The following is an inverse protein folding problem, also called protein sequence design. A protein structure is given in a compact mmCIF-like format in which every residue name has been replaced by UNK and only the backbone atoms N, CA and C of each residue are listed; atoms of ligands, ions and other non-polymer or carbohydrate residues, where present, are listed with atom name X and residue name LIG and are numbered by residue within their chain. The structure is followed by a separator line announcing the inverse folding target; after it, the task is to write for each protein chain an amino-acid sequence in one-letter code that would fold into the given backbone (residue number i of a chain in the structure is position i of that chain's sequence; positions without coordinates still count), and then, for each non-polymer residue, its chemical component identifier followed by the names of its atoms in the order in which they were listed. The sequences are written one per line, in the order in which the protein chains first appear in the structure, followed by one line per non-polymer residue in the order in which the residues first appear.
data_IF_250536505972
#
_entry.id   IF_250536505972
#
_cell.length_a   1.000
_cell.length_b   1.000
_cell.length_c   1.000
_cell.angle_alpha   90.00
_cell.angle_beta   90.00
_cell.angle_gamma   90.00
#
_symmetry.space_group_name_H-M   'P 1'
#
loop_
_entity.id
_entity.type
_entity.pdbx_description
1 polymer ?
#
# COMPACT_ATOMS: atom_id res chain seq x y z
N UNK A 1 40.12 -45.81 -65.48
CA UNK A 1 39.74 -44.60 -64.75
C UNK A 1 38.15 -45.20 -64.77
N UNK A 2 37.67 -45.57 -63.67
CA UNK A 2 36.79 -45.73 -63.36
C UNK A 2 36.45 -45.30 -62.15
N UNK A 3 36.34 -43.97 -61.77
CA UNK A 3 35.51 -43.86 -60.04
C UNK A 3 34.03 -44.11 -60.14
N UNK A 4 33.96 -44.93 -59.40
CA UNK A 4 32.87 -45.70 -58.76
C UNK A 4 32.28 -44.55 -57.41
N UNK A 5 31.73 -43.44 -57.52
CA UNK A 5 31.26 -42.16 -56.65
C UNK A 5 30.63 -43.57 -55.33
N UNK A 6 30.44 -43.58 -54.30
CA UNK A 6 30.10 -43.96 -53.41
C UNK A 6 28.43 -43.53 -52.91
N UNK A 7 27.10 -43.68 -53.07
CA UNK A 7 26.54 -42.18 -52.45
C UNK A 7 26.29 -42.33 -50.79
N UNK A 8 26.90 -41.77 -50.52
CA UNK A 8 26.57 -41.23 -48.96
C UNK A 8 25.17 -40.80 -48.56
N UNK A 9 24.30 -42.39 -48.20
CA UNK A 9 22.88 -42.12 -47.75
C UNK A 9 23.17 -40.94 -46.44
N UNK A 10 22.80 -39.66 -46.80
CA UNK A 10 22.39 -39.31 -46.29
C UNK A 10 21.07 -39.55 -45.34
N UNK A 11 21.08 -40.12 -44.23
CA UNK A 11 19.78 -40.44 -43.51
C UNK A 11 19.26 -39.05 -43.36
N UNK A 12 17.68 -38.69 -44.05
CA UNK A 12 16.67 -37.36 -43.31
C UNK A 12 16.09 -37.99 -42.10
N UNK A 13 16.93 -37.77 -41.32
CA UNK A 13 16.52 -38.03 -39.65
C UNK A 13 15.08 -37.29 -39.72
N UNK A 14 13.64 -38.29 -39.91
CA UNK A 14 12.78 -37.84 -40.42
C UNK A 14 12.38 -37.40 -38.92
N UNK A 15 11.89 -35.93 -38.95
CA UNK A 15 11.37 -34.89 -37.72
C UNK A 15 10.07 -36.20 -36.73
N UNK A 16 10.80 -36.73 -35.40
CA UNK A 16 10.00 -36.87 -34.61
C UNK A 16 8.75 -36.54 -34.84
N UNK A 17 7.50 -37.53 -34.68
CA UNK A 17 6.50 -36.92 -34.83
C UNK A 17 6.01 -36.68 -33.29
N UNK A 18 5.01 -35.14 -33.83
CA UNK A 18 4.65 -34.34 -32.17
C UNK A 18 3.47 -35.34 -31.78
N UNK A 19 3.24 -36.23 -31.69
CA UNK A 19 2.34 -36.93 -31.14
C UNK A 19 3.01 -37.63 -29.95
N UNK A 20 4.70 -38.01 -30.27
CA UNK A 20 5.59 -38.27 -29.09
C UNK A 20 5.88 -37.49 -28.16
N UNK A 21 6.10 -36.57 -28.36
CA UNK A 21 6.23 -35.20 -27.46
C UNK A 21 5.55 -35.17 -26.58
N UNK A 22 3.82 -35.02 -27.45
CA UNK A 22 2.99 -34.59 -26.46
C UNK A 22 2.53 -36.00 -25.48
N UNK A 23 2.73 -37.08 -25.71
CA UNK A 23 2.54 -38.44 -25.24
C UNK A 23 3.20 -38.02 -23.89
N UNK A 24 4.18 -37.69 -23.80
CA UNK A 24 6.09 -37.11 -22.68
C UNK A 24 5.66 -36.11 -22.02
N UNK A 25 4.47 -35.20 -22.52
CA UNK A 25 4.46 -34.25 -21.52
C UNK A 25 3.85 -34.14 -20.33
N UNK A 26 3.97 -33.69 -19.34
CA UNK A 26 3.31 -33.71 -18.40
C UNK A 26 2.35 -33.17 -18.06
N UNK A 27 2.09 -32.16 -18.92
CA UNK A 27 0.67 -31.05 -19.22
C UNK A 27 -0.56 -32.07 -19.24
N UNK A 28 -1.49 -32.72 -18.31
CA UNK A 28 -2.22 -33.12 -18.04
C UNK A 28 -3.55 -32.57 -19.29
N UNK A 29 -3.80 -33.45 -20.42
CA UNK A 29 -4.94 -32.88 -21.24
C UNK A 29 -4.23 -32.93 -22.65
N UNK A 30 -3.12 -32.53 -23.16
CA UNK A 30 -2.29 -32.92 -24.63
C UNK A 30 -1.81 -34.23 -25.06
N UNK A 31 -2.15 -35.38 -24.15
CA UNK A 31 -2.11 -36.83 -24.81
C UNK A 31 -3.50 -36.96 -25.37
N UNK A 32 -4.79 -36.47 -24.62
CA UNK A 32 -6.33 -36.58 -24.95
C UNK A 32 -6.18 -35.80 -26.03
N UNK A 33 -5.61 -34.46 -26.37
CA UNK A 33 -5.48 -33.69 -27.73
C UNK A 33 -5.13 -34.31 -29.14
N UNK A 34 -3.86 -35.34 -28.59
CA UNK A 34 -3.39 -36.14 -29.77
C UNK A 34 -3.61 -37.24 -30.08
N UNK A 35 -4.80 -38.14 -29.78
CA UNK A 35 -4.86 -39.72 -29.98
C UNK A 35 -5.89 -39.39 -31.19
N UNK A 36 -5.48 -40.28 -32.78
CA UNK A 36 -6.14 -40.07 -33.60
C UNK A 36 -7.03 -40.99 -33.88
N UNK A 37 -8.20 -40.83 -33.43
CA UNK A 37 -9.31 -41.25 -33.49
C UNK A 37 -10.74 -40.23 -33.99
N UNK A 38 -11.01 -40.90 -35.21
CA UNK A 38 -11.64 -40.43 -36.38
C UNK A 38 -13.17 -39.22 -36.15
N UNK A 39 -12.99 -38.84 -34.67
CA UNK A 39 -14.52 -38.16 -34.21
C UNK A 39 -13.78 -37.04 -33.96
N UNK A 40 -13.69 -36.01 -34.96
CA UNK A 40 -13.30 -34.89 -35.00
C UNK A 40 -13.77 -33.70 -33.83
N UNK A 41 -15.21 -33.71 -33.62
CA UNK A 41 -15.80 -33.13 -32.97
C UNK A 41 -15.27 -33.32 -31.51
N UNK A 42 -15.13 -34.63 -31.13
CA UNK A 42 -14.81 -35.23 -29.70
C UNK A 42 -13.31 -34.13 -29.21
N UNK A 43 -12.83 -34.11 -29.91
CA UNK A 43 -11.04 -33.52 -30.39
C UNK A 43 -10.98 -31.87 -29.72
N UNK A 44 -12.30 -31.23 -31.24
CA UNK A 44 -12.37 -30.27 -30.80
C UNK A 44 -13.29 -29.53 -29.30
N UNK A 45 -13.94 -30.52 -28.75
CA UNK A 45 -14.67 -30.42 -27.76
C UNK A 45 -13.40 -30.32 -26.47
N UNK A 46 -12.71 -31.17 -26.49
CA UNK A 46 -11.31 -31.40 -25.07
C UNK A 46 -10.42 -30.12 -25.61
N UNK A 47 -9.68 -29.63 -26.85
CA UNK A 47 -8.91 -28.99 -26.92
C UNK A 47 -9.55 -27.37 -26.55
N UNK A 48 -11.25 -26.93 -26.81
CA UNK A 48 -12.06 -26.27 -26.21
C UNK A 48 -11.88 -25.47 -24.49
N UNK A 49 -12.12 -27.01 -24.14
CA UNK A 49 -11.92 -27.36 -22.44
C UNK A 49 -10.26 -26.95 -21.87
N UNK A 50 -9.38 -27.37 -22.46
CA UNK A 50 -8.52 -27.38 -22.46
C UNK A 50 -7.62 -25.62 -22.44
N UNK A 51 -7.74 -25.27 -23.28
CA UNK A 51 -7.46 -23.86 -23.48
C UNK A 51 -8.66 -23.09 -22.89
N UNK A 52 -9.68 -23.49 -22.94
CA UNK A 52 -10.42 -22.46 -21.60
C UNK A 52 -10.27 -22.70 -20.27
N UNK A 53 -9.61 -23.57 -19.78
CA UNK A 53 -8.99 -23.87 -18.23
C UNK A 53 -7.54 -23.22 -18.42
N UNK A 54 -6.99 -23.18 -19.58
CA UNK A 54 -5.31 -22.59 -19.52
C UNK A 54 -5.96 -20.85 -19.76
N UNK A 55 -7.01 -20.71 -20.41
CA UNK A 55 -7.19 -19.22 -20.62
C UNK A 55 -7.85 -18.60 -18.94
N UNK A 56 -8.65 -19.37 -18.35
CA UNK A 56 -8.81 -19.04 -17.51
C UNK A 56 -7.86 -19.14 -15.91
N UNK A 57 -6.99 -20.14 -15.80
CA UNK A 57 -5.96 -19.97 -14.76
C UNK A 57 -5.09 -18.90 -15.16
N UNK A 58 -4.46 -18.46 -17.01
CA UNK A 58 -3.68 -17.28 -17.19
C UNK A 58 -4.82 -15.91 -16.60
N UNK A 59 -6.20 -15.77 -16.45
CA UNK A 59 -6.94 -14.78 -16.23
C UNK A 59 -6.53 -14.65 -14.77
N UNK A 60 -7.52 -15.84 -13.92
CA UNK A 60 -6.57 -15.53 -12.08
C UNK A 60 -5.86 -15.50 -11.85
N UNK A 61 -4.25 -16.21 -12.69
CA UNK A 61 -2.83 -15.71 -12.13
C UNK A 61 -2.90 -14.46 -12.21
N UNK A 62 -2.88 -13.12 -13.58
CA UNK A 62 -2.87 -12.19 -13.80
C UNK A 62 -3.80 -11.17 -12.93
N UNK A 63 -4.92 -11.72 -12.37
CA UNK A 63 -5.25 -10.87 -11.30
C UNK A 63 -4.86 -10.74 -10.28
N UNK A 64 -4.43 -11.96 -9.99
CA UNK A 64 -3.88 -12.45 -8.20
C UNK A 64 -2.30 -11.22 -8.62
N UNK A 65 -1.63 -11.76 -9.28
CA UNK A 65 -0.06 -11.13 -9.78
C UNK A 65 -0.58 -9.41 -9.33
N UNK A 66 -1.35 -9.44 -10.36
CA UNK A 66 -1.99 -7.20 -9.97
C UNK A 66 -2.66 -7.10 -8.71
N UNK A 67 -3.17 -7.95 -8.04
CA UNK A 67 -3.22 -7.46 -6.37
C UNK A 67 -2.04 -7.48 -5.89
N UNK A 68 -1.47 -8.33 -5.85
CA UNK A 68 0.13 -9.06 -5.17
C UNK A 68 0.92 -7.26 -5.10
N UNK A 69 1.09 -6.76 -6.54
CA UNK A 69 1.53 -5.86 -6.56
C UNK A 69 1.07 -4.46 -6.18
N UNK A 70 -0.34 -4.80 -5.86
CA UNK A 70 -0.74 -3.29 -5.17
C UNK A 70 -0.80 -3.34 -3.32
N UNK A 71 0.50 -3.72 -2.78
CA UNK A 71 0.40 -4.33 -1.64
C UNK A 71 -0.49 -4.46 -0.55
N UNK A 72 -1.11 -4.36 -0.41
CA UNK A 72 -2.74 -4.68 0.34
C UNK A 72 -2.37 -5.15 1.77
N UNK A 73 -2.87 -4.36 2.59
CA UNK A 73 -2.07 -4.62 3.61
C UNK A 73 -3.72 -5.00 4.86
N UNK A 74 -3.70 -5.84 5.63
CA UNK A 74 -4.96 -6.00 6.70
C UNK A 74 -4.09 -6.28 7.77
N UNK A 75 -4.75 -5.07 8.68
CA UNK A 75 -4.26 -4.80 10.04
C UNK A 75 -5.29 -6.04 11.25
N UNK A 76 -4.89 -6.64 11.96
CA UNK A 76 -4.94 -7.41 13.20
C UNK A 76 -5.16 -6.92 14.50
N UNK A 77 -6.74 -6.16 14.97
CA UNK A 77 -6.34 -5.57 16.27
C UNK A 77 -6.76 -6.40 17.07
N UNK A 78 -5.53 -6.97 18.11
CA UNK A 78 -6.03 -7.85 19.58
C UNK A 78 -5.44 -6.68 20.51
N UNK A 79 -6.68 -6.92 21.48
CA UNK A 79 -6.52 -6.59 22.88
C UNK A 79 -5.58 -7.10 23.68
N UNK A 80 -4.42 -6.98 24.09
CA UNK A 80 -3.53 -7.67 24.96
C UNK A 80 -3.20 -6.90 26.47
N UNK A 81 -3.89 -7.71 27.37
CA UNK A 81 -3.32 -7.23 28.79
C UNK A 81 -2.17 -7.33 29.09
N UNK A 82 -1.23 -6.06 29.14
CA UNK A 82 0.11 -6.11 29.71
C UNK A 82 0.72 -6.00 31.27
N UNK A 83 1.12 -6.95 31.76
CA UNK A 83 1.47 -7.11 33.17
C UNK A 83 1.93 -5.36 33.66
N UNK A 84 2.88 -5.43 33.02
CA UNK A 84 3.73 -3.93 32.90
C UNK A 84 3.64 -2.84 31.65
N UNK A 85 3.15 -1.75 31.80
CA UNK A 85 2.98 -0.78 30.43
C UNK A 85 3.79 0.25 30.81
N UNK A 86 4.21 1.20 29.76
CA UNK A 86 4.93 2.58 30.11
C UNK A 86 4.07 3.56 30.02
N UNK A 87 4.11 4.68 31.31
CA UNK A 87 2.99 5.64 31.43
C UNK A 87 3.28 6.37 30.32
N UNK A 88 2.47 7.28 29.87
CA UNK A 88 2.75 8.32 28.40
C UNK A 88 2.82 8.92 29.12
N UNK A 89 3.60 10.58 28.32
CA UNK A 89 4.03 11.57 28.51
C UNK A 89 3.02 12.02 28.48
N UNK A 90 2.42 13.04 29.58
CA UNK A 90 1.14 13.95 29.97
C UNK A 90 1.84 15.27 29.70
N UNK A 91 1.34 16.08 28.90
CA UNK A 91 1.36 17.33 28.47
C UNK A 91 0.46 18.23 28.83
N UNK A 92 0.65 18.77 29.35
CA UNK A 92 -0.55 19.88 30.04
C UNK A 92 -0.06 21.15 29.54
N UNK A 93 -0.80 22.25 28.70
CA UNK A 93 -0.48 23.48 28.42
C UNK A 93 -2.10 24.20 29.57
N UNK A 94 -1.50 25.43 29.86
CA UNK A 94 -2.54 26.80 30.07
C UNK A 94 -3.29 27.19 28.85
N UNK A 95 -4.67 27.16 28.82
CA UNK A 95 -5.28 27.67 27.94
C UNK A 95 -5.56 28.99 27.61
N UNK A 96 -4.42 29.96 28.58
CA UNK A 96 -4.33 31.44 28.12
C UNK A 96 -2.87 31.43 27.43
N UNK A 97 -2.78 32.08 26.13
CA UNK A 97 -1.56 31.90 25.30
C UNK A 97 -0.60 32.44 25.85
N UNK A 98 -0.58 33.53 26.20
CA UNK A 98 0.42 34.20 26.68
C UNK A 98 -0.08 35.38 27.80
N UNK A 99 1.09 35.53 28.75
CA UNK A 99 0.76 36.21 30.07
C UNK A 99 1.39 37.77 29.52
N UNK A 100 -0.28 38.65 29.98
CA UNK A 100 -0.08 39.89 29.57
C UNK A 100 1.30 40.34 30.72
N UNK A 101 1.64 40.06 31.65
CA UNK A 101 2.46 40.96 32.20
C UNK A 101 3.88 40.80 31.73
N UNK A 102 3.78 39.82 30.95
CA UNK A 102 5.18 39.81 30.14
C UNK A 102 5.63 40.44 28.31
N UNK A 103 4.17 40.65 27.94
CA UNK A 103 3.79 41.42 27.30
C UNK A 103 4.66 42.77 26.80
N UNK A 104 5.59 42.45 25.26
CA UNK A 104 6.34 43.81 25.53
C UNK A 104 5.77 45.01 24.62
N UNK A 105 6.20 46.18 24.47
CA UNK A 105 6.45 47.01 23.10
C UNK A 105 6.69 46.61 21.40
N UNK A 106 7.26 45.58 22.10
CA UNK A 106 8.50 45.45 20.66
C UNK A 106 7.03 44.18 20.05
N UNK A 107 6.85 43.16 20.74
CA UNK A 107 5.96 41.82 20.82
C UNK A 107 4.16 42.61 20.26
N UNK A 108 3.77 43.47 20.78
CA UNK A 108 2.52 44.54 20.19
C UNK A 108 3.23 44.99 19.10
N UNK A 109 4.36 45.52 18.54
CA UNK A 109 5.06 45.90 17.21
C UNK A 109 4.72 45.31 16.37
N UNK A 110 4.75 43.70 16.57
CA UNK A 110 5.02 42.81 15.34
C UNK A 110 3.94 42.08 15.52
N UNK A 111 2.93 41.74 16.63
CA UNK A 111 2.15 40.41 16.60
C UNK A 111 0.36 41.04 17.45
N UNK A 112 0.00 42.29 17.73
CA UNK A 112 -0.20 43.34 18.29
C UNK A 112 -1.69 42.84 17.45
N UNK A 113 -1.95 43.30 16.58
CA UNK A 113 -3.03 42.94 15.57
C UNK A 113 -3.36 41.88 15.01
N UNK A 114 -2.30 40.66 14.85
CA UNK A 114 -2.39 39.10 14.90
C UNK A 114 -3.12 38.38 16.25
N UNK A 115 -2.78 38.82 17.57
CA UNK A 115 -3.25 38.57 18.53
C UNK A 115 -4.52 39.46 19.00
N UNK A 116 -5.20 40.25 18.38
CA UNK A 116 -6.22 40.87 18.55
C UNK A 116 -6.44 42.24 19.68
N UNK A 117 -5.18 42.37 19.92
CA UNK A 117 -4.51 43.22 21.17
C UNK A 117 -4.70 44.93 20.87
N UNK A 118 -4.64 45.24 19.61
CA UNK A 118 -5.04 46.47 19.03
C UNK A 118 -6.67 47.20 18.79
N UNK A 119 -7.23 46.12 18.74
CA UNK A 119 -9.01 46.30 18.78
C UNK A 119 -9.26 47.58 19.91
N UNK A 120 -10.15 48.40 19.93
CA UNK A 120 -10.26 48.95 20.84
C UNK A 120 -11.41 48.08 21.89
N UNK A 121 -12.06 47.49 21.30
CA UNK A 121 -12.81 46.41 21.81
C UNK A 121 -12.20 45.61 23.12
N UNK A 122 -11.32 44.88 22.58
CA UNK A 122 -9.86 44.12 23.33
C UNK A 122 -9.21 44.69 24.52
N UNK A 123 -9.09 46.46 24.23
CA UNK A 123 -8.43 46.80 25.08
C UNK A 123 -9.55 47.65 26.03
N UNK A 124 -9.89 47.58 26.04
CA UNK A 124 -11.64 48.04 26.88
C UNK A 124 -12.15 46.58 27.77
N UNK A 125 -11.98 45.53 27.53
CA UNK A 125 -12.04 44.56 27.91
C UNK A 125 -10.86 43.75 28.93
N UNK A 126 -9.39 44.31 28.69
CA UNK A 126 -8.17 43.73 29.10
C UNK A 126 -8.12 45.10 29.99
N UNK A 127 -8.76 46.47 30.00
CA UNK A 127 -8.84 47.57 30.81
C UNK A 127 -9.67 46.89 31.89
N UNK A 128 -10.66 46.44 32.08
CA UNK A 128 -11.58 45.74 32.72
C UNK A 128 -11.32 44.71 32.93
N UNK A 129 -10.80 43.85 32.71
CA UNK A 129 -9.90 42.71 32.93
C UNK A 129 -8.83 43.14 34.33
N UNK A 130 -7.85 43.53 33.97
CA UNK A 130 -7.21 44.49 34.68
C UNK A 130 -7.35 44.93 35.95
N UNK A 131 -8.62 45.84 36.26
CA UNK A 131 -9.05 46.49 37.38
C UNK A 131 -9.69 45.13 37.71
N UNK A 132 -9.93 43.80 37.83
CA UNK A 132 -10.58 43.10 38.22
C UNK A 132 -9.19 42.22 39.26
N UNK A 133 -8.22 42.21 38.15
CA UNK A 133 -7.00 41.61 38.82
C UNK A 133 -6.31 42.30 39.89
N UNK A 134 -6.38 43.57 40.02
CA UNK A 134 -5.60 44.56 41.04
C UNK A 134 -6.64 44.81 42.07
N UNK A 135 -8.12 44.51 41.87
CA UNK A 135 -9.30 44.63 43.28
C UNK A 135 -8.71 43.17 43.62
N UNK A 136 -7.93 42.19 42.97
CA UNK A 136 -7.76 40.45 44.30
C UNK A 136 -6.85 40.72 44.92
N UNK A 137 -5.91 41.76 44.92
CA UNK A 137 -4.46 41.60 45.97
C UNK A 137 -3.27 40.43 45.65
N UNK A 138 -3.59 39.97 44.63
CA UNK A 138 -2.52 38.90 44.44
C UNK A 138 -0.80 39.13 43.82
N UNK A 139 -0.42 39.48 45.19
CA UNK A 139 1.19 39.39 45.00
C UNK A 139 2.02 38.78 44.01
N UNK A 140 2.71 39.10 43.08
CA UNK A 140 3.63 38.19 42.81
C UNK A 140 4.53 37.56 43.46
N UNK A 141 4.21 36.13 43.49
CA UNK A 141 5.37 35.33 44.22
C UNK A 141 6.56 35.43 43.36
N UNK A 142 7.72 35.59 43.97
CA UNK A 142 9.22 36.20 43.61
C UNK A 142 9.61 34.44 43.33
N UNK A 143 9.53 34.11 42.01
CA UNK A 143 10.32 33.08 41.44
C UNK A 143 11.98 33.26 41.98
N UNK A 144 12.93 32.36 42.87
CA UNK A 144 13.89 32.23 42.50
C UNK A 144 14.34 31.52 41.97
#
# INVERSE_FOLDING_TARGET
MDLKTEPEEMEYKQPVPIQVFASRSTLHGISHMFTYERMCVKRSLWILFFLGSLGFLVLVCVDRVQFYFQYPHVTKLDEVAAPRMVFPSVTFCNLNSFRFSRVTRNDLYHAGELLALLNGRVLQGLASQRAVWDGRGERPIPFR
#
